data_IF_711139216785
#
_entry.id   IF_711139216785
#
_cell.length_a   1.000
_cell.length_b   1.000
_cell.length_c   1.000
_cell.angle_alpha   90.00
_cell.angle_beta   90.00
_cell.angle_gamma   90.00
#
_symmetry.space_group_name_H-M   'P 1'
#
loop_
_entity.id
_entity.type
_entity.pdbx_description
1 polymer ?
#
# COMPACT_ATOMS: atom_id res chain seq x y z
N UNK A 1 -8.41 -12.15 12.03
CA UNK A 1 -7.33 -11.39 12.48
C UNK A 1 -7.62 -9.92 12.29
N UNK A 2 -7.60 -8.80 12.66
CA UNK A 2 -7.79 -7.24 12.30
C UNK A 2 -6.48 -6.97 12.06
N UNK A 3 -6.99 -6.05 10.81
CA UNK A 3 -5.98 -4.75 10.72
C UNK A 3 -5.73 -3.91 11.29
N UNK A 4 -4.91 -3.25 12.27
CA UNK A 4 -5.01 -1.54 12.55
C UNK A 4 -4.30 -1.17 11.94
N UNK A 5 -4.97 0.66 11.96
CA UNK A 5 -4.12 1.76 10.84
C UNK A 5 -4.84 2.52 11.39
N UNK A 6 -4.02 4.36 10.68
CA UNK A 6 -4.50 5.35 11.29
C UNK A 6 -4.49 5.53 13.33
N UNK A 7 -3.81 5.16 13.85
CA UNK A 7 -3.34 5.46 15.38
C UNK A 7 -3.32 7.14 15.32
N UNK A 8 -3.54 7.89 15.83
CA UNK A 8 -3.02 9.38 15.75
C UNK A 8 -3.65 9.91 17.09
N UNK A 9 -2.64 10.96 17.41
CA UNK A 9 -3.28 12.02 18.61
C UNK A 9 -3.10 13.08 18.60
N UNK A 10 -3.93 13.82 19.08
CA UNK A 10 -3.58 15.62 18.68
C UNK A 10 -2.25 15.92 19.11
N UNK A 11 -1.35 16.80 18.43
CA UNK A 11 -0.18 17.25 18.52
C UNK A 11 0.07 17.91 20.18
N UNK A 12 -1.22 18.57 20.89
CA UNK A 12 -1.38 18.75 22.20
C UNK A 12 -1.44 18.26 23.33
N UNK A 13 -1.65 16.43 22.99
CA UNK A 13 -2.11 15.62 23.88
C UNK A 13 -0.85 14.46 23.66
N UNK A 14 -0.24 15.02 23.08
CA UNK A 14 1.17 14.19 23.02
C UNK A 14 1.97 14.06 24.32
N UNK A 15 2.58 12.82 24.97
CA UNK A 15 3.29 12.46 26.10
C UNK A 15 2.16 12.47 27.65
N UNK A 16 0.64 12.51 27.00
CA UNK A 16 -0.28 12.40 28.27
C UNK A 16 -0.97 10.86 28.30
N UNK A 17 -0.06 9.94 27.72
CA UNK A 17 -0.51 8.54 27.82
C UNK A 17 -1.46 8.23 26.90
N UNK A 18 -2.12 8.96 26.00
CA UNK A 18 -3.13 8.94 25.62
C UNK A 18 -3.53 7.75 24.41
N UNK A 19 -2.29 7.52 23.98
CA UNK A 19 -2.58 6.29 23.17
C UNK A 19 -2.54 4.95 23.49
N UNK A 20 -1.61 4.72 24.61
CA UNK A 20 -2.18 3.23 25.34
C UNK A 20 -3.49 2.95 25.84
N UNK A 21 -4.33 4.03 25.98
CA UNK A 21 -6.18 3.99 26.23
C UNK A 21 -7.04 3.76 24.84
N UNK A 22 -6.30 4.23 23.98
CA UNK A 22 -6.80 4.33 22.80
C UNK A 22 -6.77 2.92 22.00
N UNK A 23 -5.58 2.53 22.40
CA UNK A 23 -4.92 0.99 22.07
C UNK A 23 -5.71 -0.30 23.19
N UNK A 24 -6.09 0.14 24.30
CA UNK A 24 -6.67 -0.39 24.95
C UNK A 24 -8.19 -0.46 24.93
N UNK A 25 -8.50 0.14 23.81
CA UNK A 25 -10.48 0.12 23.83
C UNK A 25 -10.46 -0.25 22.62
N UNK A 26 -9.54 -0.26 21.76
CA UNK A 26 -9.79 -0.64 20.62
C UNK A 26 -9.53 -2.37 20.43
N UNK A 27 -8.21 -3.13 21.35
CA UNK A 27 -8.09 -4.20 21.89
C UNK A 27 -9.62 -4.56 22.41
N UNK A 28 -10.18 -3.56 23.46
CA UNK A 28 -11.62 -3.78 23.85
C UNK A 28 -12.80 -4.08 23.12
N UNK A 29 -12.94 -3.41 21.83
CA UNK A 29 -14.03 -3.75 21.40
C UNK A 29 -13.48 -4.61 20.46
N UNK A 30 -12.62 -5.17 19.84
CA UNK A 30 -11.90 -6.04 18.92
C UNK A 30 -12.51 -7.60 19.45
N UNK A 31 -11.96 -7.52 20.97
CA UNK A 31 -12.12 -8.14 22.24
C UNK A 31 -13.92 -9.02 22.41
N UNK A 32 -14.24 -7.00 22.59
CA UNK A 32 -15.87 -7.81 23.21
C UNK A 32 -17.17 -7.68 21.85
N UNK A 33 -16.67 -6.84 21.09
CA UNK A 33 -18.19 -6.79 19.80
C UNK A 33 -17.79 -7.66 19.08
N UNK A 34 -16.85 -8.91 18.65
CA UNK A 34 -16.62 -10.36 18.20
C UNK A 34 -17.09 -11.24 19.57
N UNK A 35 -18.09 -11.45 18.92
CA UNK A 35 -18.59 -13.06 19.63
C UNK A 35 -18.16 -13.78 18.71
N UNK A 36 -17.04 -13.71 16.97
CA UNK A 36 -16.30 -14.22 16.45
C UNK A 36 -14.83 -14.47 16.40
N UNK A 37 -14.41 -14.45 18.00
CA UNK A 37 -13.24 -15.57 18.17
C UNK A 37 -11.96 -14.51 17.98
N UNK A 38 -12.03 -13.41 17.16
CA UNK A 38 -10.54 -12.46 16.63
C UNK A 38 -9.59 -12.25 17.63
N UNK A 39 -8.62 -12.66 18.09
CA UNK A 39 -7.78 -12.09 19.27
C UNK A 39 -6.38 -11.83 18.42
N UNK A 40 -5.92 -11.47 17.40
CA UNK A 40 -4.82 -11.54 16.92
C UNK A 40 -5.10 -10.38 15.58
N UNK A 41 -4.27 -9.14 15.77
CA UNK A 41 -4.28 -7.79 15.11
C UNK A 41 -2.96 -7.70 14.26
N UNK A 42 -2.94 -7.06 13.34
CA UNK A 42 -1.43 -6.95 11.95
C UNK A 42 -1.17 -5.54 12.02
N UNK A 43 -0.14 -4.95 12.12
CA UNK A 43 -0.35 -3.55 11.87
C UNK A 43 0.98 -2.89 11.52
N UNK A 44 1.63 -1.82 10.74
CA UNK A 44 2.46 -1.11 10.79
C UNK A 44 2.67 -0.01 11.46
N UNK A 45 4.50 0.12 11.51
CA UNK A 45 4.69 1.36 11.73
C UNK A 45 5.97 1.70 11.36
N UNK A 46 6.28 3.28 11.33
CA UNK A 46 7.35 3.88 10.86
C UNK A 46 8.31 3.81 12.00
N UNK A 47 7.79 3.58 13.30
CA UNK A 47 9.10 3.35 14.52
C UNK A 47 9.28 1.89 14.79
N UNK A 48 10.60 1.46 15.55
CA UNK A 48 10.85 -0.05 15.93
C UNK A 48 10.35 -0.21 16.91
N UNK A 49 9.03 -1.03 17.29
CA UNK A 49 8.64 -1.79 18.57
C UNK A 49 9.69 -3.03 18.57
N UNK A 50 9.19 -3.17 19.72
CA UNK A 50 9.45 -4.85 20.46
C UNK A 50 8.70 -5.94 19.39
N UNK A 51 10.09 -6.88 19.02
CA UNK A 51 9.63 -8.24 18.64
C UNK A 51 9.09 -8.10 16.81
N UNK A 52 9.07 -6.79 16.00
CA UNK A 52 8.66 -7.32 14.94
C UNK A 52 8.76 -8.17 13.76
N UNK A 53 7.74 -8.24 13.09
CA UNK A 53 7.47 -9.94 12.02
C UNK A 53 8.41 -9.52 11.19
N UNK A 54 8.57 -8.14 10.82
CA UNK A 54 9.20 -8.23 9.43
C UNK A 54 9.65 -6.65 9.33
N UNK A 55 10.91 -6.33 8.75
CA UNK A 55 11.03 -4.74 8.59
C UNK A 55 11.37 -4.85 7.03
N UNK A 56 10.80 -3.77 6.02
CA UNK A 56 10.66 -3.54 5.03
C UNK A 56 11.34 -1.82 4.66
N UNK A 57 12.21 -1.50 3.43
CA UNK A 57 12.45 -0.16 2.78
C UNK A 57 11.70 -0.27 2.06
N UNK A 58 11.22 1.45 1.86
CA UNK A 58 10.90 2.71 1.35
C UNK A 58 11.69 2.33 -0.14
N UNK A 59 11.17 2.80 -0.93
CA UNK A 59 12.08 2.75 -2.51
C UNK A 59 11.45 3.85 -3.27
N UNK A 60 12.01 5.20 -3.61
CA UNK A 60 11.32 5.58 -4.68
C UNK A 60 12.15 5.88 -6.39
N UNK A 61 10.84 5.71 -6.93
CA UNK A 61 11.41 6.36 -8.46
C UNK A 61 10.84 7.85 -8.88
N UNK A 62 11.91 8.49 -8.97
CA UNK A 62 11.23 9.98 -9.28
C UNK A 62 10.61 10.16 -10.82
N UNK A 63 9.45 10.21 -11.05
CA UNK A 63 8.85 10.68 -12.27
C UNK A 63 8.67 12.01 -12.12
N UNK A 64 8.76 12.94 -11.19
CA UNK A 64 9.76 14.33 -11.41
C UNK A 64 10.25 15.25 -10.74
N UNK A 65 11.90 14.80 -11.27
CA UNK A 65 12.93 14.80 -10.50
C UNK A 65 13.04 16.65 -10.05
N UNK A 66 12.41 17.41 -10.94
CA UNK A 66 12.42 18.75 -10.87
C UNK A 66 12.03 19.25 -9.63
N UNK A 67 10.27 18.99 -8.93
CA UNK A 67 9.73 19.46 -8.17
C UNK A 67 10.21 18.33 -7.02
N UNK A 68 10.68 17.26 -7.08
CA UNK A 68 10.70 16.72 -5.92
C UNK A 68 12.66 17.25 -5.42
N UNK A 69 13.26 17.95 -5.98
CA UNK A 69 14.31 19.05 -5.60
C UNK A 69 14.01 20.02 -5.18
N UNK A 70 12.91 20.55 -5.82
CA UNK A 70 12.64 21.92 -5.28
C UNK A 70 11.83 22.00 -4.03
N UNK A 71 11.43 21.05 -3.65
CA UNK A 71 10.22 21.22 -2.31
C UNK A 71 11.35 19.65 -1.31
N UNK A 72 12.67 20.00 -1.76
CA UNK A 72 13.72 19.37 -0.86
C UNK A 72 13.47 18.00 -0.68
N UNK A 73 12.60 17.06 -1.39
CA UNK A 73 12.05 15.74 -0.96
C UNK A 73 13.49 15.10 -1.59
N UNK A 74 14.36 14.99 -2.60
CA UNK A 74 15.24 14.40 -2.69
C UNK A 74 16.96 15.40 -3.10
N UNK A 75 17.65 14.86 -3.09
CA UNK A 75 19.06 16.04 -3.40
C UNK A 75 19.53 15.60 -4.74
N UNK A 76 20.03 16.41 -5.81
CA UNK A 76 21.08 15.46 -6.86
C UNK A 76 22.63 15.19 -5.93
N UNK A 77 22.74 13.94 -6.72
CA UNK A 77 23.88 13.37 -5.90
C UNK A 77 25.33 14.31 -6.62
N UNK A 78 26.56 13.87 -6.55
CA UNK A 78 28.09 14.69 -6.55
C UNK A 78 28.20 14.46 -7.87
N UNK A 79 28.06 15.58 -8.95
CA UNK A 79 28.51 15.45 -10.42
C UNK A 79 27.29 15.34 -11.32
N UNK A 80 25.82 15.55 -10.62
CA UNK A 80 24.77 15.39 -11.65
C UNK A 80 24.14 16.95 -11.55
N UNK A 81 23.89 16.83 -12.81
CA UNK A 81 22.90 18.39 -12.87
C UNK A 81 21.12 18.08 -12.83
N UNK A 82 20.38 19.00 -12.51
CA UNK A 82 19.12 18.71 -13.02
C UNK A 82 18.90 18.13 -14.47
N UNK A 83 19.45 18.55 -15.28
CA UNK A 83 18.90 18.47 -16.42
C UNK A 83 19.59 16.84 -17.08
N UNK A 84 21.03 16.20 -16.53
CA UNK A 84 21.51 14.88 -16.56
C UNK A 84 20.43 14.03 -16.07
N UNK A 85 19.54 14.34 -14.56
CA UNK A 85 18.47 13.72 -13.96
C UNK A 85 17.70 13.72 -14.64
N UNK A 86 16.88 14.69 -14.58
CA UNK A 86 15.74 14.50 -15.34
C UNK A 86 15.94 13.32 -17.32
N UNK A 87 16.78 13.69 -17.39
CA UNK A 87 17.33 12.53 -19.04
C UNK A 87 17.94 10.87 -18.39
N UNK A 88 18.08 10.89 -17.22
CA UNK A 88 18.21 9.57 -16.25
C UNK A 88 17.32 9.00 -16.01
N UNK A 89 15.58 9.79 -15.59
CA UNK A 89 14.47 9.00 -15.25
C UNK A 89 13.24 9.49 -15.97
N UNK A 90 13.76 9.43 -17.14
CA UNK A 90 12.73 10.13 -18.19
C UNK A 90 12.10 8.37 -18.70
N UNK A 91 10.82 8.67 -18.64
CA UNK A 91 9.94 7.18 -19.49
C UNK A 91 9.83 7.59 -20.42
N UNK A 92 8.72 6.42 -21.22
CA UNK A 92 8.21 6.81 -22.45
C UNK A 92 6.75 7.56 -22.30
N UNK A 93 6.17 8.34 -23.35
CA UNK A 93 5.24 8.84 -23.40
C UNK A 93 3.86 7.78 -23.02
N UNK A 94 3.98 6.62 -23.77
CA UNK A 94 3.09 5.56 -24.23
C UNK A 94 3.67 4.16 -23.14
N UNK A 95 2.80 3.47 -22.81
CA UNK A 95 2.91 1.87 -22.54
C UNK A 95 3.53 0.81 -23.41
N UNK A 96 4.42 -0.09 -23.32
CA UNK A 96 5.06 -0.52 -24.44
C UNK A 96 3.97 -2.31 -24.31
N UNK A 97 3.17 -2.57 -23.08
CA UNK A 97 2.94 -3.77 -22.80
C UNK A 97 1.49 -3.37 -23.82
N UNK A 98 1.19 -4.94 -24.52
CA UNK A 98 0.04 -4.84 -24.97
C UNK A 98 -0.90 -5.24 -24.46
N UNK A 99 -2.33 -4.76 -24.50
CA UNK A 99 -3.26 -5.73 -24.18
C UNK A 99 -3.62 -4.69 -22.67
N UNK A 100 -2.56 -3.77 -22.60
CA UNK A 100 -3.01 -3.34 -20.89
C UNK A 100 -3.93 -2.04 -20.95
N UNK A 101 -4.96 -2.59 -20.02
CA UNK A 101 -6.22 -1.83 -19.65
C UNK A 101 -6.75 -1.33 -18.16
N UNK A 102 -7.10 -0.40 -18.22
CA UNK A 102 -8.24 -0.48 -16.56
C UNK A 102 -8.62 -1.46 -15.96
N UNK A 103 -8.89 -1.94 -15.07
CA UNK A 103 -9.67 -3.23 -14.10
C UNK A 103 -10.78 -2.84 -14.50
N UNK A 104 -11.87 -3.84 -14.84
CA UNK A 104 -13.19 -3.86 -15.18
C UNK A 104 -14.19 -5.15 -14.20
N UNK A 105 -15.03 -4.36 -13.76
CA UNK A 105 -16.08 -5.73 -13.03
C UNK A 105 -16.21 -7.16 -13.37
N UNK A 106 -16.40 -7.40 -14.66
CA UNK A 106 -16.08 -8.81 -15.25
C UNK A 106 -14.46 -9.57 -15.28
N UNK A 107 -13.08 -8.81 -14.87
CA UNK A 107 -12.11 -9.07 -14.16
C UNK A 107 -11.97 -9.57 -13.04
N UNK A 108 -12.88 -9.41 -11.91
CA UNK A 108 -12.51 -9.33 -10.63
C UNK A 108 -11.98 -10.88 -10.15
N UNK A 109 -13.32 -11.70 -10.87
CA UNK A 109 -12.89 -13.73 -10.85
C UNK A 109 -11.42 -13.83 -10.66
N UNK A 110 -11.05 -13.76 -11.92
CA UNK A 110 -9.83 -13.83 -12.31
C UNK A 110 -8.47 -13.08 -11.67
N UNK A 111 -8.79 -11.83 -11.16
CA UNK A 111 -7.97 -11.31 -10.67
C UNK A 111 -7.58 -11.47 -9.00
N UNK A 112 -8.64 -12.45 -8.76
CA UNK A 112 -8.74 -13.13 -7.29
C UNK A 112 -8.37 -14.13 -6.87
N UNK A 113 -7.86 -15.15 -8.34
CA UNK A 113 -7.53 -16.50 -8.82
C UNK A 113 -6.10 -15.89 -8.71
N UNK A 114 -6.09 -15.32 -9.55
CA UNK A 114 -4.40 -14.68 -9.50
C UNK A 114 -3.67 -13.71 -8.64
N UNK A 115 -4.49 -13.47 -7.94
CA UNK A 115 -3.84 -12.93 -6.67
C UNK A 115 -3.44 -13.38 -5.88
N UNK A 116 -4.85 -14.16 -5.28
CA UNK A 116 -4.53 -15.58 -4.13
C UNK A 116 -3.23 -16.42 -4.76
N UNK A 117 -3.39 -16.87 -5.37
CA UNK A 117 -2.59 -17.87 -6.36
C UNK A 117 -1.00 -17.60 -5.90
N UNK A 118 -0.49 -15.97 -6.47
CA UNK A 118 0.91 -15.77 -6.18
C UNK A 118 1.34 -15.43 -4.79
N UNK A 119 0.04 -15.23 -3.72
CA UNK A 119 0.69 -14.69 -2.75
C UNK A 119 0.79 -16.09 -1.66
N UNK A 120 -0.05 -17.17 -2.38
CA UNK A 120 0.45 -18.47 -1.48
C UNK A 120 1.99 -18.68 -0.89
N UNK A 121 2.86 -17.77 -2.27
CA UNK A 121 4.22 -18.30 -1.85
C UNK A 121 4.52 -17.39 -0.56
N UNK A 122 3.91 -16.63 -0.08
CA UNK A 122 4.86 -16.22 1.12
C UNK A 122 3.87 -16.65 2.39
N UNK A 123 5.01 -16.40 3.82
CA UNK A 123 4.53 -16.97 5.09
C UNK A 123 3.87 -16.04 5.67
N UNK A 124 3.54 -14.53 5.37
CA UNK A 124 2.11 -13.62 5.34
C UNK A 124 1.37 -13.05 4.65
N UNK A 125 0.05 -13.27 4.11
CA UNK A 125 -0.79 -12.87 3.13
C UNK A 125 -1.86 -13.14 3.15
N UNK A 126 -2.55 -11.55 2.92
CA UNK A 126 -3.89 -11.84 2.79
C UNK A 126 -4.78 -12.93 1.58
N UNK A 127 -5.66 -13.41 2.39
CA UNK A 127 -6.62 -14.49 1.41
C UNK A 127 -7.52 -13.56 1.42
N UNK A 128 -7.82 -12.91 -0.46
CA UNK A 128 -9.12 -12.43 -0.73
C UNK A 128 -10.17 -12.63 -1.06
N UNK A 129 -11.78 -12.78 -0.90
CA UNK A 129 -12.88 -13.08 -1.46
C UNK A 129 -13.08 -12.36 -2.71
N UNK A 130 -14.38 -12.55 -3.55
CA UNK A 130 -14.52 -11.39 -4.76
C UNK A 130 -14.70 -10.31 -4.03
N UNK A 131 -15.52 -9.32 -2.87
CA UNK A 131 -16.13 -8.62 -2.58
C UNK A 131 -15.09 -7.78 -2.22
N UNK A 132 -14.04 -8.68 -1.68
CA UNK A 132 -12.63 -7.75 -1.05
C UNK A 132 -11.69 -7.27 -2.45
N UNK A 133 -11.65 -8.14 -2.92
CA UNK A 133 -11.04 -7.89 -4.62
C UNK A 133 -11.53 -7.00 -5.48
N UNK A 134 -13.02 -6.62 -5.19
CA UNK A 134 -13.66 -5.23 -6.10
C UNK A 134 -13.47 -4.05 -4.54
N UNK A 135 -13.28 -4.11 -3.94
CA UNK A 135 -13.51 -3.39 -2.89
C UNK A 135 -11.64 -2.70 -3.01
N UNK A 136 -10.74 -3.26 -3.12
CA UNK A 136 -9.63 -2.86 -2.98
C UNK A 136 -8.79 -3.11 -4.19
N UNK A 137 -9.32 -3.14 -5.40
CA UNK A 137 -8.62 -3.37 -6.62
C UNK A 137 -9.31 -2.64 -7.42
N UNK A 138 -11.07 -2.31 -7.77
CA UNK A 138 -11.48 -1.49 -9.14
C UNK A 138 -11.12 -0.42 -8.71
N UNK A 139 -11.00 0.07 -10.19
CA UNK A 139 -10.61 1.34 -10.07
C UNK A 139 -11.12 2.56 -9.65
N UNK A 140 -10.56 3.66 -8.97
CA UNK A 140 -11.75 4.73 -8.29
C UNK A 140 -10.63 6.38 -8.55
N UNK A 141 -11.22 7.05 -8.99
CA UNK A 141 -10.31 8.16 -9.63
C UNK A 141 -9.81 9.05 -8.15
N UNK A 142 -8.48 9.49 -8.47
CA UNK A 142 -7.62 10.16 -7.43
C UNK A 142 -7.74 9.15 -5.79
N UNK A 143 -8.19 7.91 -6.14
CA UNK A 143 -7.85 6.75 -5.19
C UNK A 143 -6.99 5.69 -5.37
N UNK A 144 -7.98 4.78 -6.19
CA UNK A 144 -6.76 3.59 -6.83
C UNK A 144 -6.62 3.43 -8.14
N UNK A 145 -5.71 3.07 -8.76
CA UNK A 145 -5.60 2.40 -10.07
C UNK A 145 -5.39 1.04 -10.48
N UNK A 146 -5.71 0.38 -10.66
CA UNK A 146 -5.78 -0.78 -11.62
C UNK A 146 -5.71 -1.14 -12.74
N UNK A 147 -4.49 -1.48 -13.71
CA UNK A 147 -4.76 -2.37 -15.01
C UNK A 147 -4.54 -3.84 -15.02
N UNK A 148 -5.32 -4.33 -16.20
CA UNK A 148 -5.11 -5.87 -16.29
C UNK A 148 -4.24 -6.27 -17.30
N UNK A 149 -3.62 -6.77 -17.91
CA UNK A 149 -2.94 -7.27 -19.59
C UNK A 149 -4.73 -8.36 -20.05
N UNK A 150 -5.38 -7.65 -20.74
CA UNK A 150 -6.04 -8.72 -21.46
C UNK A 150 -5.00 -9.54 -22.65
N UNK A 151 -5.59 -11.04 -22.16
CA UNK A 151 -5.07 -11.47 -23.53
C UNK A 151 -5.48 -11.19 -24.87
N UNK A 152 -4.71 -10.73 -25.71
CA UNK A 152 -4.85 -10.87 -27.06
C UNK A 152 -5.98 -12.13 -27.88
N UNK A 153 -7.08 -12.83 -27.64
CA UNK A 153 -7.03 -13.26 -28.45
C UNK A 153 -8.06 -12.98 -29.44
N UNK A 154 -7.51 -13.23 -30.81
CA UNK A 154 -7.80 -13.53 -31.43
C UNK A 154 -9.86 -13.57 -31.60
#
# INVERSE_FOLDING_TARGET
MVEINFLCVHKKLRSKRVAPVLIREITRRVNRVNLEGIFQAVYTAGVVLPKPVATCRYWHRSLNPRKLVEVKFSHLSRNMTLQRTMKLYRLPDATKTSGLRPMEPRDIRAVRDLTNTYLKQFHLAPVMDEEEVAHWFLPQEHIIDTFVVGNSTN
#
